data_IF_446331611046
#
_entry.id   IF_446331611046
#
_cell.length_a   1.000
_cell.length_b   1.000
_cell.length_c   1.000
_cell.angle_alpha   90.00
_cell.angle_beta   90.00
_cell.angle_gamma   90.00
#
_symmetry.space_group_name_H-M   'P 1'
#
loop_
_entity.id
_entity.type
_entity.pdbx_description
1 polymer ?
#
# COMPACT_ATOMS: atom_id res chain seq x y z
N UNK A 1 3.09 15.73 5.66
CA UNK A 1 2.74 15.73 4.07
C UNK A 1 1.55 16.53 4.40
N UNK A 2 0.85 17.14 2.85
CA UNK A 2 0.30 17.88 3.00
C UNK A 2 -1.62 16.79 1.97
N UNK A 3 -2.86 17.06 2.06
CA UNK A 3 -3.54 16.76 1.03
C UNK A 3 -2.95 16.81 -0.49
N UNK A 4 -2.49 17.85 -0.83
CA UNK A 4 -2.05 17.83 -2.43
C UNK A 4 -0.84 16.91 -2.53
N UNK A 5 -0.11 16.63 -1.61
CA UNK A 5 1.14 16.05 -1.75
C UNK A 5 0.64 14.22 -1.45
N UNK A 6 -0.15 14.14 -0.87
CA UNK A 6 -1.26 12.45 -0.78
C UNK A 6 -1.70 12.23 -2.51
N UNK A 7 -2.83 13.40 -2.72
CA UNK A 7 -2.94 13.07 -3.90
C UNK A 7 -1.62 12.79 -5.62
N UNK A 8 -0.98 13.75 -5.50
CA UNK A 8 0.29 13.71 -6.21
C UNK A 8 1.06 12.03 -6.09
N UNK A 9 0.98 11.79 -4.95
CA UNK A 9 1.61 10.72 -4.42
C UNK A 9 0.47 9.02 -5.20
N UNK A 10 -0.78 9.58 -4.99
CA UNK A 10 -1.65 8.41 -4.90
C UNK A 10 -1.94 8.76 -7.06
N UNK A 11 -1.39 9.36 -7.11
CA UNK A 11 -2.21 9.91 -9.37
C UNK A 11 -3.18 10.15 -9.38
N UNK A 12 -3.92 10.87 -8.16
CA UNK A 12 -5.50 11.46 -8.33
C UNK A 12 -5.55 12.89 -7.99
N UNK A 13 -6.50 13.02 -9.34
CA UNK A 13 -6.70 14.51 -9.43
C UNK A 13 -8.27 15.33 -8.36
N UNK A 14 -8.69 14.01 -7.88
CA UNK A 14 -10.44 14.80 -7.48
C UNK A 14 -10.26 13.82 -5.84
N UNK A 15 -10.30 15.08 -5.01
CA UNK A 15 -10.96 15.15 -3.30
C UNK A 15 -12.48 13.77 -3.68
N UNK A 16 -13.06 13.59 -4.48
CA UNK A 16 -14.14 12.45 -4.14
C UNK A 16 -13.22 11.05 -4.25
N UNK A 17 -12.25 11.04 -5.60
CA UNK A 17 -11.75 9.86 -5.29
C UNK A 17 -10.18 9.31 -3.92
N UNK A 18 -10.02 10.22 -3.81
CA UNK A 18 -9.35 10.22 -2.48
C UNK A 18 -10.44 10.42 -0.91
N UNK A 19 -11.60 10.42 -1.24
CA UNK A 19 -12.42 10.10 -0.18
C UNK A 19 -13.13 8.84 -0.19
N UNK A 20 -13.24 8.28 -1.45
CA UNK A 20 -13.54 6.88 -1.49
C UNK A 20 -12.60 5.61 -0.96
N UNK A 21 -10.99 5.92 -1.66
CA UNK A 21 -9.99 5.38 -1.09
C UNK A 21 -9.82 5.24 0.46
N UNK A 22 -9.96 6.64 0.95
CA UNK A 22 -9.80 6.73 2.70
C UNK A 22 -11.27 6.04 2.96
N UNK A 23 -12.22 6.20 2.54
CA UNK A 23 -13.61 4.99 2.85
C UNK A 23 -14.44 6.50 4.13
N UNK A 24 -13.60 8.09 3.41
CA UNK A 24 -14.56 9.08 4.30
C UNK A 24 -15.48 9.69 3.30
N UNK A 25 -16.02 10.45 3.78
CA UNK A 25 -17.06 11.95 2.69
C UNK A 25 -16.46 12.84 2.68
N UNK A 26 -17.11 13.15 1.02
CA UNK A 26 -15.88 13.65 0.31
C UNK A 26 -15.93 15.26 1.11
N UNK A 27 -16.64 15.81 1.86
CA UNK A 27 -17.05 16.92 2.67
C UNK A 27 -15.92 17.21 3.51
N UNK A 28 -15.27 16.15 4.35
CA UNK A 28 -14.17 15.68 5.23
C UNK A 28 -13.09 15.58 4.68
N UNK A 29 -13.06 15.53 3.36
CA UNK A 29 -11.45 15.13 2.73
C UNK A 29 -11.27 16.99 1.81
N UNK A 30 -12.40 17.71 1.56
CA UNK A 30 -12.42 18.98 1.34
C UNK A 30 -12.29 20.00 1.51
N UNK A 31 -12.88 19.40 3.38
CA UNK A 31 -12.27 20.74 4.47
C UNK A 31 -11.06 20.54 5.20
N UNK A 32 -10.57 19.51 4.46
CA UNK A 32 -9.05 19.18 4.62
C UNK A 32 -8.08 20.08 4.08
N UNK A 33 -6.65 20.95 5.17
CA UNK A 33 -6.23 21.91 4.38
C UNK A 33 -5.27 21.57 3.19
N UNK A 34 -5.25 22.20 1.86
CA UNK A 34 -4.40 21.60 0.17
C UNK A 34 -3.22 21.16 1.13
N UNK A 35 -2.20 22.70 1.92
CA UNK A 35 -0.92 22.14 2.09
C UNK A 35 -0.72 22.76 3.67
N UNK A 36 -1.73 22.30 4.27
CA UNK A 36 -1.70 21.55 6.13
C UNK A 36 -1.49 20.18 6.30
N UNK A 37 -1.29 20.34 7.43
CA UNK A 37 -1.17 18.91 8.50
C UNK A 37 -2.06 17.71 7.97
N UNK A 38 -2.06 17.20 7.22
CA UNK A 38 -3.37 15.63 6.95
C UNK A 38 -3.75 15.19 8.40
N UNK A 39 -5.08 14.56 9.09
CA UNK A 39 -5.15 13.88 9.94
C UNK A 39 -4.48 12.71 10.44
N UNK A 40 -3.55 12.35 11.27
CA UNK A 40 -3.21 11.03 11.35
C UNK A 40 -4.00 9.67 11.56
N UNK A 41 -4.55 9.75 10.23
CA UNK A 41 -5.36 8.50 9.98
C UNK A 41 -5.02 7.34 9.88
N UNK A 42 -5.21 6.16 10.06
CA UNK A 42 -5.11 4.98 9.56
C UNK A 42 -4.82 4.51 8.13
N UNK A 43 -6.15 4.92 7.54
CA UNK A 43 -6.33 4.92 6.42
C UNK A 43 -5.05 5.30 5.21
N UNK A 44 -4.54 6.75 5.83
CA UNK A 44 -3.69 7.70 5.21
C UNK A 44 -2.33 6.95 5.83
N UNK A 45 -2.27 6.31 6.57
CA UNK A 45 -0.82 5.65 7.22
C UNK A 45 -0.45 4.36 6.00
N UNK A 46 -1.90 3.61 5.81
CA UNK A 46 -1.77 2.38 5.15
C UNK A 46 -1.15 3.26 3.57
N UNK A 47 -2.04 4.34 2.93
CA UNK A 47 -1.51 4.71 1.94
C UNK A 47 -0.15 4.96 1.59
N UNK A 48 0.75 5.82 2.58
CA UNK A 48 1.96 6.42 2.93
C UNK A 48 2.59 5.88 3.16
N UNK A 49 2.60 4.58 4.08
CA UNK A 49 3.32 3.56 4.22
C UNK A 49 3.14 1.74 3.86
N UNK A 50 2.77 2.19 2.28
CA UNK A 50 2.28 1.24 1.68
C UNK A 50 2.69 1.13 0.10
N UNK A 51 4.16 1.20 0.03
CA UNK A 51 4.79 0.65 -0.96
C UNK A 51 4.74 -0.92 -0.05
N UNK A 52 4.54 -1.65 -1.07
CA UNK A 52 4.71 -3.54 -1.44
C UNK A 52 5.79 -2.40 -2.48
N UNK A 53 6.79 -2.36 -2.48
CA UNK A 53 7.98 -2.59 -3.30
C UNK A 53 7.66 -4.04 -3.62
N UNK A 54 7.00 -4.45 -4.97
CA UNK A 54 6.63 -5.43 -5.65
C UNK A 54 7.89 -6.48 -5.04
N UNK A 55 8.29 -7.66 -4.51
CA UNK A 55 9.19 -8.26 -4.73
C UNK A 55 9.28 -8.69 -5.94
N UNK A 56 10.69 -7.91 -6.15
CA UNK A 56 11.29 -8.19 -7.71
C UNK A 56 10.59 -9.46 -8.18
N UNK A 57 10.10 -9.31 -9.55
CA UNK A 57 9.56 -10.55 -10.13
C UNK A 57 11.04 -11.32 -10.44
N UNK A 58 10.50 -12.54 -9.88
CA UNK A 58 11.82 -13.89 -10.69
C UNK A 58 13.43 -13.55 -9.93
N UNK A 59 13.42 -14.85 -9.42
CA UNK A 59 14.34 -15.91 -9.45
C UNK A 59 13.63 -17.08 -9.04
N UNK A 60 13.82 -18.01 -9.78
CA UNK A 60 12.20 -19.39 -9.61
C UNK A 60 13.14 -19.90 -7.87
N UNK A 61 12.40 -20.26 -7.22
CA UNK A 61 12.92 -21.65 -6.78
C UNK A 61 13.32 -22.76 -6.89
N UNK A 62 14.53 -22.93 -6.60
CA UNK A 62 15.13 -24.24 -7.01
C UNK A 62 14.20 -25.03 -5.64
N UNK A 63 13.34 -25.07 -5.92
CA UNK A 63 12.92 -26.65 -5.22
C UNK A 63 14.00 -27.98 -5.57
N UNK A 64 15.08 -27.99 -5.09
CA UNK A 64 15.85 -29.19 -5.24
C UNK A 64 15.08 -30.36 -4.69
N UNK A 65 14.43 -30.88 -5.65
CA UNK A 65 13.05 -32.10 -5.37
C UNK A 65 14.18 -33.35 -5.45
N UNK A 66 15.44 -33.03 -4.84
CA UNK A 66 16.39 -33.88 -4.82
C UNK A 66 15.73 -35.52 -3.25
N UNK A 67 14.61 -35.96 -3.32
CA UNK A 67 14.74 -37.29 -3.29
C UNK A 67 15.46 -37.03 -1.74
N UNK A 68 14.22 -37.34 -0.97
CA UNK A 68 14.05 -38.79 0.02
C UNK A 68 13.68 -39.95 -0.02
N UNK A 69 15.26 -40.40 0.17
CA UNK A 69 15.22 -42.35 0.06
C UNK A 69 14.90 -42.59 1.00
N UNK A 70 14.20 -43.75 1.48
CA UNK A 70 13.48 -43.85 2.76
C UNK A 70 14.31 -44.86 3.47
N UNK A 71 14.30 -44.70 4.65
CA UNK A 71 14.97 -45.22 6.10
C UNK A 71 15.15 -47.38 5.57
N UNK A 72 16.71 -47.15 6.12
CA UNK A 72 16.49 -49.10 5.33
C UNK A 72 16.75 -49.29 7.42
N UNK A 73 15.69 -49.85 7.87
CA UNK A 73 15.58 -50.58 9.00
C UNK A 73 16.68 -51.76 9.07
N UNK A 74 18.14 -52.00 9.99
CA UNK A 74 18.25 -53.13 10.51
C UNK A 74 18.31 -53.16 11.91
#
# INVERSE_FOLDING_TARGET
MSKRALRARLGIASDKHLATLLQLPAEQVEAWPEDGALPALPQIQRLLGGEPKPPDPVAPTDFDHDRIVPVDAA
#
